data_IF_403522661881
#
_entry.id   IF_403522661881
#
_cell.length_a   1.000
_cell.length_b   1.000
_cell.length_c   1.000
_cell.angle_alpha   90.00
_cell.angle_beta   90.00
_cell.angle_gamma   90.00
#
_symmetry.space_group_name_H-M   'P 1'
#
loop_
_entity.id
_entity.type
_entity.pdbx_description
1 polymer ?
#
# COMPACT_ATOMS: atom_id res chain seq x y z
N UNK A 1 8.89 -19.58 -38.98
CA UNK A 1 10.30 -19.42 -38.26
C UNK A 1 9.91 -18.59 -36.68
N UNK A 2 9.39 -19.27 -36.13
CA UNK A 2 9.02 -18.51 -34.60
C UNK A 2 9.44 -18.60 -33.70
N UNK A 3 10.45 -17.94 -33.24
CA UNK A 3 10.89 -17.50 -32.04
C UNK A 3 10.42 -17.80 -30.27
N UNK A 4 10.44 -18.74 -29.73
CA UNK A 4 10.00 -19.36 -28.78
C UNK A 4 10.50 -18.39 -27.49
N UNK A 5 10.66 -17.40 -26.48
CA UNK A 5 10.96 -16.49 -26.08
C UNK A 5 10.60 -17.70 -24.60
N UNK A 6 12.28 -17.87 -24.52
CA UNK A 6 12.26 -19.34 -22.97
C UNK A 6 12.09 -18.10 -21.93
N UNK A 7 11.07 -17.76 -21.49
CA UNK A 7 10.82 -17.14 -19.86
C UNK A 7 12.10 -17.76 -19.07
N UNK A 8 13.48 -17.30 -18.27
CA UNK A 8 14.10 -18.11 -17.65
C UNK A 8 13.65 -17.60 -16.34
N UNK A 9 12.79 -18.48 -15.51
CA UNK A 9 12.53 -18.21 -14.04
C UNK A 9 13.79 -17.52 -13.36
N UNK A 10 13.69 -16.68 -12.56
CA UNK A 10 14.41 -16.63 -11.64
C UNK A 10 14.56 -17.49 -10.46
N UNK A 11 15.20 -18.28 -10.13
CA UNK A 11 15.12 -18.64 -8.71
C UNK A 11 15.55 -17.99 -7.55
N UNK A 12 14.82 -18.04 -7.29
CA UNK A 12 14.96 -17.79 -5.41
C UNK A 12 16.10 -17.85 -5.16
N UNK A 13 17.07 -17.30 -4.35
CA UNK A 13 18.32 -17.32 -3.94
C UNK A 13 18.24 -18.39 -2.36
N UNK A 14 18.64 -19.68 -2.27
CA UNK A 14 18.34 -20.61 -1.33
C UNK A 14 18.49 -19.58 0.18
N UNK A 15 19.24 -18.58 0.46
CA UNK A 15 19.59 -17.48 0.90
C UNK A 15 18.30 -17.15 1.89
N UNK A 16 17.35 -16.95 1.45
CA UNK A 16 15.98 -16.43 2.17
C UNK A 16 15.32 -17.65 2.09
N UNK A 17 15.60 -18.97 2.64
CA UNK A 17 14.41 -20.28 2.33
C UNK A 17 13.70 -20.03 3.72
N UNK A 18 14.93 -19.76 4.67
CA UNK A 18 14.16 -20.00 6.19
C UNK A 18 14.16 -18.48 7.01
N UNK A 19 13.62 -17.28 5.93
CA UNK A 19 13.02 -16.51 6.75
C UNK A 19 11.24 -16.36 6.22
N UNK A 20 10.68 -16.45 7.87
CA UNK A 20 9.39 -16.66 7.88
C UNK A 20 8.71 -15.43 7.80
N UNK A 21 7.31 -15.25 7.37
CA UNK A 21 6.52 -13.80 7.10
C UNK A 21 6.41 -13.25 8.52
N UNK A 22 6.90 -12.18 8.14
CA UNK A 22 7.15 -11.20 9.78
C UNK A 22 4.81 -10.98 10.06
N UNK A 23 4.46 -10.91 11.09
CA UNK A 23 2.81 -10.50 11.32
C UNK A 23 2.56 -9.39 10.72
N UNK A 24 1.05 -9.29 10.07
CA UNK A 24 0.82 -8.05 9.38
C UNK A 24 0.76 -7.51 10.47
N UNK A 25 0.71 -5.80 10.19
CA UNK A 25 0.97 -4.37 10.96
C UNK A 25 -0.48 -4.23 10.91
N UNK A 26 -1.27 -4.20 12.47
CA UNK A 26 -2.42 -4.07 12.48
C UNK A 26 -3.01 -2.79 12.13
N UNK A 27 -1.75 -1.67 12.35
CA UNK A 27 -2.88 -0.45 12.07
C UNK A 27 -2.82 -0.31 10.23
N UNK A 28 -2.17 -1.19 9.47
CA UNK A 28 -2.00 -1.30 8.26
C UNK A 28 -3.60 -1.75 7.94
N UNK A 29 -3.86 -2.82 8.66
CA UNK A 29 -5.54 -3.96 8.55
C UNK A 29 -6.48 -2.69 8.69
N UNK A 30 -6.12 -1.77 9.39
CA UNK A 30 -7.92 -1.18 10.03
C UNK A 30 -7.97 -0.27 8.07
N UNK A 31 -6.63 -0.09 7.80
CA UNK A 31 -6.99 1.16 6.40
C UNK A 31 -7.20 -0.06 5.14
N UNK A 32 -6.85 -1.39 5.12
CA UNK A 32 -7.50 -2.64 4.57
C UNK A 32 -9.02 -2.61 4.43
N UNK A 33 -9.41 -2.82 6.04
CA UNK A 33 -10.64 -2.66 6.05
C UNK A 33 -11.68 -2.10 5.66
N UNK A 34 -11.18 -0.01 6.38
CA UNK A 34 -12.00 0.94 5.35
C UNK A 34 -11.98 0.41 4.09
N UNK A 35 -11.21 0.16 2.91
CA UNK A 35 -11.13 0.36 1.72
C UNK A 35 -12.45 -0.37 1.34
N UNK A 36 -12.21 -1.61 1.92
CA UNK A 36 -13.16 -3.14 1.60
C UNK A 36 -14.57 -2.47 1.59
N UNK A 37 -14.97 -1.61 2.74
CA UNK A 37 -16.29 -1.29 3.05
C UNK A 37 -16.86 -0.53 2.18
N UNK A 38 -18.03 -1.41 1.81
CA UNK A 38 -19.25 -0.11 0.91
C UNK A 38 -20.05 0.76 1.50
N UNK A 39 -20.46 0.73 2.26
CA UNK A 39 -21.28 1.68 3.06
C UNK A 39 -20.84 3.19 3.25
N UNK A 40 -21.71 4.41 2.50
CA UNK A 40 -21.28 5.17 1.77
C UNK A 40 -20.87 6.52 2.70
N UNK A 41 -20.86 6.45 4.30
CA UNK A 41 -20.88 7.37 5.33
C UNK A 41 -19.51 6.38 6.26
N UNK A 42 -18.90 5.50 5.42
CA UNK A 42 -17.48 4.94 6.33
C UNK A 42 -16.25 6.10 6.59
N UNK A 43 -15.97 6.06 7.81
CA UNK A 43 -15.31 7.05 8.64
C UNK A 43 -13.73 6.38 8.62
N UNK A 44 -12.59 6.93 8.01
CA UNK A 44 -11.23 6.01 8.21
C UNK A 44 -10.89 7.16 9.80
N UNK A 45 -10.69 6.35 11.00
CA UNK A 45 -9.72 6.98 11.80
C UNK A 45 -8.85 6.57 12.63
N UNK A 46 -8.38 5.22 11.75
CA UNK A 46 -6.96 4.75 11.67
C UNK A 46 -5.79 5.62 11.24
N UNK A 47 -5.35 6.60 10.45
CA UNK A 47 -4.84 6.90 9.45
C UNK A 47 -4.69 8.69 10.52
N UNK A 48 -3.39 8.33 10.97
CA UNK A 48 -2.72 9.21 11.81
C UNK A 48 -2.24 10.57 10.34
N UNK A 49 -2.83 10.94 9.43
CA UNK A 49 -2.48 11.92 8.68
C UNK A 49 -3.72 13.10 8.84
N UNK A 50 -3.04 14.43 8.44
CA UNK A 50 -4.16 15.59 8.43
C UNK A 50 -4.73 15.41 7.07
N UNK A 51 -6.32 15.66 6.97
CA UNK A 51 -7.33 15.75 6.07
C UNK A 51 -7.86 17.03 6.41
N UNK A 52 -8.24 17.10 4.92
CA UNK A 52 -9.17 18.85 4.69
C UNK A 52 -10.60 18.35 5.17
N UNK A 53 -11.22 19.44 5.00
CA UNK A 53 -13.21 18.82 5.32
C UNK A 53 -13.77 17.66 4.70
N UNK A 54 -13.16 17.08 3.39
CA UNK A 54 -13.70 16.07 2.53
C UNK A 54 -12.77 15.10 2.51
N UNK A 55 -11.99 15.03 3.70
CA UNK A 55 -11.46 13.51 4.17
C UNK A 55 -9.96 12.83 3.43
N UNK A 56 -9.95 14.02 2.40
CA UNK A 56 -8.75 14.23 1.44
C UNK A 56 -7.45 14.90 2.12
N UNK A 57 -6.69 13.81 1.62
CA UNK A 57 -4.65 14.16 2.38
C UNK A 57 -4.07 15.67 1.77
N UNK A 58 -4.13 16.46 2.75
CA UNK A 58 -3.61 18.24 3.09
C UNK A 58 -2.09 17.97 2.09
N UNK A 59 -2.15 18.79 0.77
CA UNK A 59 -0.66 19.22 0.75
C UNK A 59 -0.48 21.06 0.75
N UNK A 60 0.23 21.37 1.47
CA UNK A 60 0.37 22.73 2.00
C UNK A 60 1.15 23.54 1.00
N UNK A 61 0.76 24.73 0.93
CA UNK A 61 0.81 25.14 -0.22
C UNK A 61 2.79 25.59 -0.68
N UNK A 62 2.93 25.86 0.89
CA UNK A 62 4.83 26.31 1.15
C UNK A 62 5.51 24.99 -0.07
N UNK A 63 4.87 23.26 0.34
CA UNK A 63 5.26 22.47 -0.43
C UNK A 63 5.31 22.33 -2.23
N UNK A 64 4.11 23.41 -2.24
CA UNK A 64 4.02 22.80 -3.91
C UNK A 64 4.80 24.33 -4.64
N UNK A 65 4.98 25.19 -3.63
CA UNK A 65 6.31 26.03 -4.18
C UNK A 65 7.32 25.88 -4.17
N UNK A 66 7.77 24.53 -3.11
CA UNK A 66 8.89 24.73 -3.24
C UNK A 66 9.58 23.20 -3.66
N UNK A 67 8.26 22.59 -4.77
CA UNK A 67 8.83 21.56 -5.68
C UNK A 67 9.59 21.86 -7.21
#
# INVERSE_FOLDING_TARGET
MGRTAVVRARSMSSWWRNVEPSPKDPILGVTEAFLADQHPDKVNVGVGAYRDDNGKPVVLECFREAE
#
